data_IF_247593494665
#
_entry.id   IF_247593494665
#
_cell.length_a   1.000
_cell.length_b   1.000
_cell.length_c   1.000
_cell.angle_alpha   90.00
_cell.angle_beta   90.00
_cell.angle_gamma   90.00
#
_symmetry.space_group_name_H-M   'P 1'
#
loop_
_entity.id
_entity.type
_entity.pdbx_description
1 polymer ?
2 non-polymer ?
3 non-polymer ?
4 water ?
#
# COMPACT_ATOMS: atom_id res chain seq x y z
N UNK A 12 -22.25 0.72 -19.96
CA UNK A 12 -21.08 1.45 -20.54
C UNK A 12 -19.85 1.53 -19.59
N UNK A 13 -19.70 2.67 -18.92
CA UNK A 13 -18.50 3.05 -18.15
C UNK A 13 -17.39 3.73 -18.97
N UNK A 14 -17.68 4.00 -20.26
CA UNK A 14 -16.76 4.66 -21.18
C UNK A 14 -16.37 6.08 -20.73
N UNK A 15 -17.36 6.87 -20.32
CA UNK A 15 -17.11 8.22 -19.82
C UNK A 15 -16.37 8.23 -18.49
N UNK A 16 -16.81 7.34 -17.61
CA UNK A 16 -16.13 7.16 -16.35
C UNK A 16 -14.68 6.70 -16.55
N UNK A 17 -14.46 5.69 -17.40
CA UNK A 17 -13.09 5.27 -17.72
C UNK A 17 -12.25 6.47 -18.19
N UNK A 18 -12.76 7.21 -19.16
CA UNK A 18 -12.11 8.43 -19.62
C UNK A 18 -11.76 9.36 -18.43
N UNK A 19 -12.74 9.55 -17.55
CA UNK A 19 -12.58 10.47 -16.45
C UNK A 19 -11.53 9.95 -15.46
N UNK A 20 -11.54 8.64 -15.26
CA UNK A 20 -10.59 7.99 -14.35
C UNK A 20 -9.17 8.17 -14.82
N UNK A 21 -8.98 8.07 -16.13
CA UNK A 21 -7.66 8.25 -16.69
C UNK A 21 -7.19 9.69 -16.62
N UNK A 22 -8.13 10.63 -16.70
CA UNK A 22 -7.81 12.05 -16.62
C UNK A 22 -7.36 12.48 -15.23
N UNK A 23 -8.05 12.00 -14.19
CA UNK A 23 -7.65 12.24 -12.81
C UNK A 23 -6.35 11.50 -12.49
N UNK A 24 -6.23 10.29 -13.03
CA UNK A 24 -5.04 9.46 -12.85
C UNK A 24 -3.73 10.20 -13.21
N UNK A 25 -3.73 10.92 -14.32
CA UNK A 25 -2.54 11.65 -14.74
C UNK A 25 -2.23 12.90 -13.92
N UNK A 26 -3.24 13.44 -13.23
CA UNK A 26 -3.07 14.58 -12.32
C UNK A 26 -2.56 14.17 -10.93
N UNK A 27 -2.80 12.92 -10.51
CA UNK A 27 -2.50 12.49 -9.14
C UNK A 27 -1.22 11.66 -9.03
N UNK A 28 -0.84 11.00 -10.13
CA UNK A 28 0.37 10.18 -10.13
C UNK A 28 1.62 11.03 -9.95
N UNK A 29 2.59 10.47 -9.22
CA UNK A 29 3.87 11.14 -9.07
C UNK A 29 4.46 11.41 -10.45
N UNK A 30 4.93 12.64 -10.65
CA UNK A 30 5.59 13.04 -11.89
C UNK A 30 6.95 12.34 -12.01
N UNK A 31 7.56 12.46 -13.17
CA UNK A 31 8.91 11.94 -13.35
C UNK A 31 9.93 12.86 -12.66
N UNK A 32 9.55 14.12 -12.48
CA UNK A 32 10.36 15.10 -11.79
C UNK A 32 10.50 14.75 -10.29
N UNK A 33 9.38 14.57 -9.60
CA UNK A 33 9.42 14.22 -8.17
C UNK A 33 10.11 12.87 -7.94
N UNK A 34 9.84 11.92 -8.83
CA UNK A 34 10.42 10.58 -8.75
C UNK A 34 11.95 10.69 -8.76
N UNK A 35 12.48 11.38 -9.76
CA UNK A 35 13.93 11.62 -9.89
C UNK A 35 14.56 12.37 -8.72
N UNK A 36 13.81 13.26 -8.07
CA UNK A 36 14.31 13.95 -6.88
C UNK A 36 14.35 13.05 -5.67
N UNK A 37 13.30 12.23 -5.51
CA UNK A 37 13.28 11.20 -4.47
C UNK A 37 14.43 10.21 -4.62
N UNK A 38 14.77 9.87 -5.86
CA UNK A 38 15.90 8.98 -6.15
C UNK A 38 17.26 9.65 -5.90
N UNK A 39 17.35 10.96 -6.14
CA UNK A 39 18.53 11.72 -5.71
C UNK A 39 18.64 11.78 -4.17
N UNK A 40 17.51 11.91 -3.48
CA UNK A 40 17.49 11.92 -2.01
C UNK A 40 18.05 10.62 -1.41
N UNK A 41 17.77 9.53 -2.11
CA UNK A 41 18.22 8.20 -1.74
C UNK A 41 19.72 8.06 -1.94
N UNK A 42 20.21 8.51 -3.09
CA UNK A 42 21.65 8.55 -3.37
C UNK A 42 22.40 9.24 -2.22
N UNK A 43 21.85 10.37 -1.78
CA UNK A 43 22.37 11.17 -0.66
C UNK A 43 22.40 10.40 0.66
N UNK A 44 21.25 9.89 1.08
CA UNK A 44 21.13 9.13 2.32
C UNK A 44 22.03 7.89 2.35
N UNK A 45 22.35 7.34 1.19
CA UNK A 45 23.25 6.19 1.07
C UNK A 45 24.70 6.58 1.29
N UNK A 46 25.06 7.80 0.88
CA UNK A 46 26.40 8.31 1.11
C UNK A 46 26.61 8.45 2.60
N UNK A 47 25.59 8.96 3.29
CA UNK A 47 25.63 9.09 4.74
C UNK A 47 25.73 7.74 5.45
N UNK A 48 25.07 6.71 4.90
CA UNK A 48 25.20 5.37 5.50
C UNK A 48 26.58 4.73 5.26
N UNK A 49 27.18 4.98 4.10
CA UNK A 49 28.56 4.54 3.83
C UNK A 49 29.57 5.10 4.82
N UNK A 50 29.45 6.38 5.14
CA UNK A 50 30.34 7.04 6.08
C UNK A 50 30.25 6.49 7.51
N UNK A 51 29.25 5.64 7.74
CA UNK A 51 28.97 5.11 9.07
C UNK A 51 29.18 3.61 9.14
N UNK A 52 28.69 2.92 8.11
CA UNK A 52 28.74 1.48 8.06
C UNK A 52 28.85 1.06 6.60
N UNK A 53 30.05 0.64 6.19
CA UNK A 53 30.25 0.25 4.79
C UNK A 53 29.40 -0.95 4.33
N UNK A 54 29.03 -1.84 5.26
CA UNK A 54 28.37 -3.12 4.92
C UNK A 54 26.85 -3.05 4.83
N UNK A 55 26.25 -2.15 5.60
CA UNK A 55 24.82 -1.95 5.60
C UNK A 55 24.32 -1.41 4.27
N UNK A 56 23.18 -1.92 3.81
CA UNK A 56 22.55 -1.40 2.59
C UNK A 56 21.26 -0.64 2.92
N UNK A 57 20.93 0.34 2.09
CA UNK A 57 19.71 1.13 2.28
C UNK A 57 18.73 0.85 1.17
N UNK A 58 17.60 0.26 1.51
CA UNK A 58 16.62 -0.09 0.48
C UNK A 58 15.31 0.65 0.69
N UNK A 59 14.64 0.95 -0.43
CA UNK A 59 13.31 1.55 -0.43
C UNK A 59 12.20 0.49 -0.52
N UNK A 60 11.09 0.77 0.13
CA UNK A 60 9.89 -0.04 0.00
C UNK A 60 8.68 0.89 -0.03
N UNK A 61 7.48 0.32 -0.06
CA UNK A 61 6.28 1.13 -0.15
C UNK A 61 6.02 1.67 -1.55
N UNK A 62 5.10 2.62 -1.63
CA UNK A 62 4.53 3.09 -2.87
C UNK A 62 5.56 3.51 -3.92
N UNK A 63 6.57 4.27 -3.51
CA UNK A 63 7.63 4.68 -4.44
C UNK A 63 8.32 3.50 -5.13
N UNK A 64 8.54 2.42 -4.41
CA UNK A 64 9.22 1.26 -4.95
C UNK A 64 8.32 0.41 -5.83
N UNK A 65 7.05 0.30 -5.43
CA UNK A 65 6.06 -0.50 -6.16
C UNK A 65 5.49 0.25 -7.37
N UNK A 66 5.54 1.57 -7.33
CA UNK A 66 5.03 2.41 -8.41
C UNK A 66 3.62 2.91 -8.14
N UNK A 67 3.23 2.91 -6.88
CA UNK A 67 1.88 3.30 -6.52
C UNK A 67 1.89 4.59 -5.73
N UNK A 68 2.73 5.52 -6.20
CA UNK A 68 2.95 6.78 -5.52
C UNK A 68 2.08 7.88 -6.11
N UNK A 69 1.31 8.51 -5.22
CA UNK A 69 0.66 9.78 -5.51
C UNK A 69 1.70 10.93 -5.53
N UNK A 70 1.22 12.14 -5.74
CA UNK A 70 2.03 13.33 -5.61
C UNK A 70 2.26 13.59 -4.13
N UNK A 71 3.35 14.31 -3.80
CA UNK A 71 3.69 14.64 -2.42
C UNK A 71 3.89 13.39 -1.57
N UNK A 72 4.57 12.41 -2.15
CA UNK A 72 4.69 11.09 -1.55
C UNK A 72 5.85 11.05 -0.54
N UNK A 73 5.59 10.46 0.63
CA UNK A 73 6.64 10.23 1.63
C UNK A 73 7.52 9.05 1.21
N UNK A 74 8.74 9.02 1.74
CA UNK A 74 9.71 7.96 1.45
C UNK A 74 9.72 6.93 2.59
N UNK A 75 9.73 5.65 2.23
CA UNK A 75 9.83 4.58 3.22
C UNK A 75 11.11 3.77 3.01
N UNK A 76 12.04 3.92 3.94
CA UNK A 76 13.36 3.31 3.82
C UNK A 76 13.66 2.28 4.88
N UNK A 77 14.50 1.32 4.51
CA UNK A 77 14.97 0.33 5.46
C UNK A 77 16.47 0.03 5.31
N UNK A 78 17.14 -0.04 6.45
CA UNK A 78 18.55 -0.42 6.51
C UNK A 78 18.70 -1.92 6.76
N UNK A 79 19.33 -2.60 5.82
CA UNK A 79 19.68 -4.01 5.98
C UNK A 79 21.10 -4.13 6.48
N UNK A 80 21.29 -5.02 7.44
CA UNK A 80 22.62 -5.28 7.98
C UNK A 80 22.69 -6.67 8.62
N UNK A 81 23.90 -7.07 9.01
CA UNK A 81 24.13 -8.30 9.76
C UNK A 81 23.24 -8.28 11.02
N UNK A 82 22.39 -9.30 11.15
CA UNK A 82 21.44 -9.36 12.28
C UNK A 82 22.15 -9.47 13.64
N UNK A 83 23.33 -10.11 13.64
CA UNK A 83 24.14 -10.31 14.84
C UNK A 83 24.65 -8.99 15.43
N UNK A 84 24.99 -8.04 14.56
CA UNK A 84 25.36 -6.70 14.99
C UNK A 84 24.08 -5.93 15.33
N UNK A 85 24.03 -5.39 16.55
CA UNK A 85 22.79 -4.80 17.09
C UNK A 85 22.43 -3.45 16.48
N UNK A 86 21.14 -3.29 16.19
CA UNK A 86 20.64 -2.17 15.39
C UNK A 86 20.38 -0.86 16.14
N UNK A 87 20.38 -0.87 17.46
CA UNK A 87 20.19 0.40 18.18
C UNK A 87 21.44 1.29 18.10
N UNK A 88 22.60 0.64 17.95
CA UNK A 88 23.90 1.32 17.95
C UNK A 88 24.16 2.11 16.68
N UNK A 89 24.01 1.45 15.53
CA UNK A 89 24.31 2.10 14.26
C UNK A 89 23.14 2.95 13.79
N UNK A 90 21.95 2.69 14.32
CA UNK A 90 20.82 3.59 14.10
C UNK A 90 21.17 4.98 14.61
N UNK A 91 21.62 5.06 15.86
CA UNK A 91 21.97 6.34 16.44
C UNK A 91 23.08 7.02 15.67
N UNK A 92 24.10 6.25 15.26
CA UNK A 92 25.20 6.79 14.47
C UNK A 92 24.68 7.43 13.17
N UNK A 93 23.82 6.69 12.48
CA UNK A 93 23.19 7.14 11.25
C UNK A 93 22.38 8.44 11.49
N UNK A 94 21.64 8.50 12.60
CA UNK A 94 20.86 9.68 12.97
C UNK A 94 21.72 10.92 13.12
N UNK A 95 22.82 10.78 13.87
CA UNK A 95 23.77 11.87 14.09
C UNK A 95 24.44 12.36 12.80
N UNK A 96 24.75 11.46 11.88
CA UNK A 96 25.31 11.87 10.58
C UNK A 96 24.28 12.60 9.72
N UNK A 97 23.04 12.14 9.76
CA UNK A 97 21.94 12.78 9.05
C UNK A 97 21.72 14.18 9.58
N UNK A 98 21.65 14.31 10.91
CA UNK A 98 21.60 15.62 11.54
C UNK A 98 22.75 16.49 11.01
N UNK A 99 23.98 15.99 11.15
CA UNK A 99 25.18 16.74 10.77
C UNK A 99 25.23 17.09 9.29
N UNK A 100 24.57 16.28 8.47
CA UNK A 100 24.57 16.51 7.03
C UNK A 100 23.31 17.29 6.65
N UNK A 101 22.73 17.95 7.65
CA UNK A 101 21.68 18.93 7.44
C UNK A 101 20.25 18.44 7.44
N UNK A 102 20.02 17.21 7.90
CA UNK A 102 18.65 16.69 8.02
C UNK A 102 18.07 16.93 9.42
N UNK A 103 16.77 17.20 9.46
CA UNK A 103 16.05 17.35 10.72
C UNK A 103 15.13 16.18 10.93
N UNK A 104 15.02 15.69 12.16
CA UNK A 104 14.04 14.66 12.44
C UNK A 104 14.09 14.15 13.87
N UNK A 105 13.47 13.00 14.08
CA UNK A 105 13.52 12.33 15.37
C UNK A 105 14.16 10.94 15.30
N UNK A 106 14.90 10.60 16.33
CA UNK A 106 15.32 9.21 16.53
C UNK A 106 14.40 8.58 17.59
N UNK A 107 13.82 7.44 17.24
CA UNK A 107 12.83 6.81 18.11
C UNK A 107 13.05 5.31 18.26
N UNK A 108 12.37 4.72 19.23
CA UNK A 108 12.36 3.28 19.38
C UNK A 108 11.07 2.82 20.02
N UNK A 109 10.19 2.21 19.23
CA UNK A 109 9.02 1.52 19.77
C UNK A 109 9.42 0.09 20.11
N UNK A 110 9.36 -0.22 21.41
CA UNK A 110 9.82 -1.50 21.97
C UNK A 110 11.30 -1.78 21.71
N UNK A 111 11.56 -2.68 20.75
CA UNK A 111 12.92 -3.07 20.35
C UNK A 111 13.28 -2.53 18.97
N UNK A 112 12.29 -1.97 18.29
CA UNK A 112 12.42 -1.49 16.92
C UNK A 112 12.79 0.03 16.87
N UNK A 113 14.00 0.35 16.36
CA UNK A 113 14.46 1.73 16.16
C UNK A 113 13.94 2.34 14.86
N UNK A 114 13.55 3.61 14.91
CA UNK A 114 13.02 4.33 13.75
C UNK A 114 13.60 5.75 13.68
N UNK A 115 13.96 6.19 12.48
CA UNK A 115 14.28 7.59 12.24
C UNK A 115 13.18 8.16 11.37
N UNK A 116 12.66 9.33 11.76
CA UNK A 116 11.70 10.05 10.93
C UNK A 116 12.32 11.37 10.53
N UNK A 117 12.60 11.51 9.24
CA UNK A 117 13.10 12.76 8.71
C UNK A 117 11.95 13.63 8.25
N UNK A 118 11.92 14.87 8.74
CA UNK A 118 10.78 15.76 8.58
C UNK A 118 11.07 16.94 7.66
N UNK A 119 12.35 17.20 7.40
CA UNK A 119 12.79 18.40 6.66
C UNK A 119 14.24 18.27 6.18
N UNK A 120 14.57 18.98 5.10
CA UNK A 120 15.96 19.12 4.66
C UNK A 120 16.37 20.59 4.58
N UNK A 121 17.50 20.94 5.18
CA UNK A 121 17.93 22.33 5.27
C UNK A 121 19.14 22.73 4.41
N UNK A 122 19.70 21.76 3.68
CA UNK A 122 20.94 22.01 2.92
C UNK A 122 20.95 21.43 1.50
N UNK A 123 20.73 20.12 1.38
CA UNK A 123 20.76 19.45 0.08
C UNK A 123 19.57 19.78 -0.82
N UNK A 124 18.65 20.57 -0.28
CA UNK A 124 17.52 21.11 -1.03
C UNK A 124 16.53 20.08 -1.57
N UNK A 125 16.04 19.22 -0.69
CA UNK A 125 15.01 18.24 -1.07
C UNK A 125 13.64 18.63 -0.55
N UNK A 126 13.54 19.85 -0.01
CA UNK A 126 12.29 20.38 0.50
C UNK A 126 12.36 20.79 1.97
N UNK A 127 11.55 21.79 2.31
CA UNK A 127 11.36 22.19 3.72
C UNK A 127 10.47 21.15 4.43
N UNK A 128 9.61 20.49 3.66
CA UNK A 128 8.82 19.36 4.16
C UNK A 128 9.17 18.05 3.43
N UNK A 129 10.43 17.63 3.58
CA UNK A 129 10.92 16.32 3.14
C UNK A 129 10.64 15.26 4.22
N UNK A 130 9.71 14.34 3.92
CA UNK A 130 9.27 13.32 4.86
C UNK A 130 9.78 11.93 4.49
N UNK A 131 10.33 11.21 5.47
CA UNK A 131 11.09 9.98 5.22
C UNK A 131 11.31 9.08 6.45
N UNK A 132 10.70 7.91 6.43
CA UNK A 132 10.79 6.98 7.54
C UNK A 132 11.85 5.93 7.26
N UNK A 133 12.79 5.78 8.19
CA UNK A 133 13.84 4.78 8.08
C UNK A 133 13.76 3.71 9.18
N UNK A 134 13.67 2.46 8.74
CA UNK A 134 13.59 1.32 9.64
C UNK A 134 14.86 0.50 9.54
N UNK A 135 14.96 -0.52 10.38
CA UNK A 135 16.17 -1.33 10.44
C UNK A 135 15.83 -2.81 10.46
N UNK A 136 16.24 -3.51 9.39
CA UNK A 136 15.89 -4.91 9.16
C UNK A 136 14.40 -5.22 9.23
N UNK A 137 13.58 -4.29 8.75
CA UNK A 137 12.16 -4.53 8.52
C UNK A 137 12.01 -5.31 7.23
N UNK A 138 12.38 -6.58 7.28
CA UNK A 138 12.45 -7.39 6.08
C UNK A 138 11.08 -7.70 5.46
N UNK A 139 10.03 -7.79 6.29
CA UNK A 139 8.69 -8.11 5.81
C UNK A 139 8.08 -7.04 4.88
N UNK A 140 8.36 -5.77 5.19
CA UNK A 140 7.94 -4.62 4.39
C UNK A 140 8.47 -4.69 2.96
N UNK A 141 9.74 -5.05 2.82
CA UNK A 141 10.36 -5.25 1.52
C UNK A 141 9.56 -6.28 0.75
N UNK A 142 9.38 -7.43 1.37
CA UNK A 142 8.63 -8.52 0.76
C UNK A 142 7.21 -8.16 0.39
N UNK A 143 6.52 -7.43 1.28
CA UNK A 143 5.17 -6.94 0.99
C UNK A 143 5.18 -6.09 -0.27
N UNK A 144 6.14 -5.19 -0.35
CA UNK A 144 6.40 -4.38 -1.54
C UNK A 144 6.70 -5.21 -2.81
N UNK A 145 7.54 -6.24 -2.70
CA UNK A 145 7.79 -7.14 -3.85
C UNK A 145 6.48 -7.67 -4.44
N UNK A 146 5.59 -8.11 -3.55
CA UNK A 146 4.29 -8.66 -3.92
C UNK A 146 3.45 -7.63 -4.66
N UNK A 147 3.31 -6.45 -4.09
CA UNK A 147 2.53 -5.40 -4.75
C UNK A 147 3.15 -5.01 -6.08
N UNK A 148 4.49 -4.99 -6.12
CA UNK A 148 5.29 -4.70 -7.31
C UNK A 148 5.03 -5.69 -8.42
N UNK A 149 4.93 -6.96 -8.04
CA UNK A 149 4.81 -7.98 -9.06
C UNK A 149 3.45 -7.85 -9.72
N UNK A 150 2.43 -7.60 -8.89
CA UNK A 150 1.07 -7.44 -9.38
C UNK A 150 0.93 -6.27 -10.36
N UNK A 151 1.58 -5.17 -10.02
CA UNK A 151 1.62 -3.98 -10.84
C UNK A 151 2.24 -4.29 -12.20
N UNK A 152 3.28 -5.10 -12.21
CA UNK A 152 3.88 -5.52 -13.47
C UNK A 152 2.95 -6.45 -14.25
N UNK A 153 2.02 -7.09 -13.56
CA UNK A 153 1.20 -8.14 -14.17
C UNK A 153 0.06 -7.57 -14.99
N UNK A 154 -0.59 -6.53 -14.47
CA UNK A 154 -1.67 -5.86 -15.21
C UNK A 154 -1.55 -4.35 -15.13
N UNK A 155 -1.65 -3.72 -16.29
CA UNK A 155 -1.56 -2.28 -16.44
C UNK A 155 -2.71 -1.53 -15.76
N UNK A 156 -3.78 -2.25 -15.44
CA UNK A 156 -4.95 -1.61 -14.85
C UNK A 156 -4.83 -1.39 -13.34
N UNK A 157 -3.97 -2.18 -12.68
CA UNK A 157 -3.89 -2.12 -11.22
C UNK A 157 -3.49 -0.73 -10.75
N UNK A 158 -2.40 -0.23 -11.31
CA UNK A 158 -1.75 0.95 -10.78
C UNK A 158 -2.70 2.15 -10.77
N UNK A 159 -3.27 2.51 -11.94
CA UNK A 159 -4.31 3.57 -11.96
C UNK A 159 -5.51 3.30 -11.06
N UNK A 160 -5.87 2.04 -10.85
CA UNK A 160 -7.02 1.72 -9.99
C UNK A 160 -6.71 2.00 -8.51
N UNK A 161 -5.49 1.68 -8.10
CA UNK A 161 -5.01 1.90 -6.74
C UNK A 161 -4.92 3.39 -6.40
N UNK A 162 -4.25 4.17 -7.24
CA UNK A 162 -4.08 5.60 -6.97
C UNK A 162 -5.41 6.32 -6.97
N UNK A 163 -6.36 5.86 -7.77
CA UNK A 163 -7.68 6.45 -7.74
C UNK A 163 -8.35 6.15 -6.40
N UNK A 164 -8.20 4.91 -5.93
CA UNK A 164 -8.83 4.50 -4.69
C UNK A 164 -8.20 5.23 -3.50
N UNK A 165 -6.88 5.45 -3.56
CA UNK A 165 -6.16 6.11 -2.50
C UNK A 165 -6.59 7.56 -2.43
N UNK A 166 -6.64 8.20 -3.60
CA UNK A 166 -7.12 9.57 -3.75
C UNK A 166 -8.54 9.72 -3.20
N UNK A 167 -9.39 8.76 -3.55
CA UNK A 167 -10.77 8.72 -3.09
C UNK A 167 -10.83 8.69 -1.56
N UNK A 168 -10.05 7.79 -0.97
CA UNK A 168 -10.10 7.53 0.47
C UNK A 168 -9.58 8.71 1.28
N UNK A 169 -8.60 9.40 0.70
CA UNK A 169 -7.97 10.56 1.28
C UNK A 169 -8.97 11.71 1.21
N UNK A 170 -9.58 11.90 0.04
CA UNK A 170 -10.58 12.93 -0.12
C UNK A 170 -11.79 12.70 0.79
N UNK A 171 -12.21 11.45 0.96
CA UNK A 171 -13.41 11.18 1.79
C UNK A 171 -13.17 11.09 3.31
N UNK A 172 -11.95 11.44 3.74
CA UNK A 172 -11.56 11.36 5.13
C UNK A 172 -11.65 9.95 5.69
N UNK A 173 -11.39 8.95 4.87
CA UNK A 173 -11.47 7.57 5.38
C UNK A 173 -10.15 6.86 5.29
N UNK A 174 -9.09 7.65 5.19
CA UNK A 174 -7.74 7.15 5.10
C UNK A 174 -6.84 7.70 6.21
N UNK A 175 -7.30 7.56 7.47
CA UNK A 175 -6.55 7.97 8.65
C UNK A 175 -6.50 6.84 9.67
N UNK A 176 -5.43 6.03 9.64
CA UNK A 176 -5.16 5.04 10.68
C UNK A 176 -5.27 5.56 12.13
N UNK A 177 -4.83 6.79 12.39
CA UNK A 177 -4.77 7.31 13.76
C UNK A 177 -6.12 7.82 14.24
N UNK A 178 -7.05 7.98 13.29
CA UNK A 178 -8.38 8.52 13.58
C UNK A 178 -9.51 7.51 13.36
N UNK A 179 -9.17 6.24 13.33
CA UNK A 179 -10.19 5.20 13.30
C UNK A 179 -10.57 4.69 11.93
N UNK A 180 -9.81 5.06 10.90
CA UNK A 180 -10.04 4.48 9.57
C UNK A 180 -8.84 3.63 9.10
N UNK A 181 -8.63 3.53 7.80
CA UNK A 181 -7.76 2.50 7.25
C UNK A 181 -6.55 3.07 6.51
N UNK A 182 -5.40 2.44 6.67
CA UNK A 182 -4.20 2.86 5.95
C UNK A 182 -4.33 2.70 4.43
N UNK A 183 -3.45 3.35 3.68
CA UNK A 183 -3.36 3.13 2.23
C UNK A 183 -3.08 1.68 1.86
N UNK A 184 -2.14 1.06 2.58
CA UNK A 184 -1.82 -0.34 2.37
C UNK A 184 -3.07 -1.19 2.51
N UNK A 185 -3.83 -0.96 3.57
CA UNK A 185 -5.12 -1.62 3.74
C UNK A 185 -6.03 -1.52 2.53
N UNK A 186 -6.06 -0.35 1.88
CA UNK A 186 -6.89 -0.18 0.69
C UNK A 186 -6.34 -0.92 -0.52
N UNK A 187 -5.04 -1.09 -0.58
CA UNK A 187 -4.42 -1.78 -1.70
C UNK A 187 -4.78 -3.27 -1.63
N UNK A 188 -4.93 -3.76 -0.40
CA UNK A 188 -5.15 -5.18 -0.20
C UNK A 188 -6.59 -5.49 -0.55
N UNK A 189 -7.49 -4.60 -0.15
CA UNK A 189 -8.87 -4.66 -0.57
C UNK A 189 -9.00 -4.64 -2.10
N UNK A 190 -8.18 -3.82 -2.75
CA UNK A 190 -8.19 -3.78 -4.21
C UNK A 190 -7.77 -5.15 -4.76
N UNK A 191 -6.62 -5.63 -4.29
CA UNK A 191 -6.10 -6.92 -4.73
C UNK A 191 -7.07 -8.04 -4.38
N UNK A 192 -7.63 -8.00 -3.17
CA UNK A 192 -8.55 -9.07 -2.81
C UNK A 192 -9.70 -9.13 -3.79
N UNK A 193 -10.22 -7.96 -4.18
CA UNK A 193 -11.31 -7.87 -5.16
C UNK A 193 -10.88 -8.44 -6.52
N UNK A 194 -9.71 -8.04 -6.98
CA UNK A 194 -9.25 -8.39 -8.31
C UNK A 194 -8.89 -9.86 -8.45
N UNK A 195 -8.54 -10.49 -7.32
CA UNK A 195 -8.14 -11.89 -7.31
C UNK A 195 -9.31 -12.81 -7.06
N UNK A 196 -10.03 -12.57 -5.95
CA UNK A 196 -11.02 -13.52 -5.43
C UNK A 196 -12.50 -13.19 -5.61
N UNK A 197 -12.80 -11.99 -6.11
CA UNK A 197 -14.19 -11.59 -6.29
C UNK A 197 -14.57 -11.46 -7.75
N UNK A 198 -13.82 -10.66 -8.52
CA UNK A 198 -14.21 -10.45 -9.90
C UNK A 198 -14.07 -11.76 -10.69
N UNK A 199 -15.02 -11.98 -11.60
CA UNK A 199 -15.00 -13.15 -12.49
C UNK A 199 -15.19 -12.66 -13.92
N UNK A 200 -14.28 -13.04 -14.84
CA UNK A 200 -13.10 -13.86 -14.54
C UNK A 200 -12.15 -13.09 -13.66
N UNK A 201 -11.26 -13.80 -12.95
CA UNK A 201 -10.37 -13.00 -12.10
C UNK A 201 -9.39 -12.16 -12.94
N UNK A 202 -9.08 -10.96 -12.47
CA UNK A 202 -8.08 -10.13 -13.14
C UNK A 202 -6.68 -10.65 -12.86
N UNK A 203 -6.48 -11.17 -11.65
CA UNK A 203 -5.18 -11.67 -11.19
C UNK A 203 -5.38 -13.04 -10.60
N UNK A 204 -4.41 -13.94 -10.84
CA UNK A 204 -4.32 -15.14 -9.99
C UNK A 204 -3.81 -14.76 -8.58
N UNK A 205 -3.91 -15.70 -7.64
CA UNK A 205 -3.29 -15.58 -6.33
C UNK A 205 -1.90 -16.19 -6.45
N UNK A 206 -0.90 -15.33 -6.40
CA UNK A 206 0.51 -15.71 -6.51
C UNK A 206 1.02 -16.54 -5.34
N UNK A 207 0.45 -16.32 -4.17
CA UNK A 207 0.79 -17.07 -2.96
C UNK A 207 0.29 -18.51 -2.98
N UNK A 208 -0.76 -18.79 -3.75
CA UNK A 208 -1.30 -20.15 -3.87
C UNK A 208 -0.86 -20.84 -5.16
N UNK A 209 0.12 -20.25 -5.84
CA UNK A 209 0.65 -20.87 -7.05
C UNK A 209 1.33 -22.22 -6.76
N UNK A 210 1.03 -23.24 -7.59
CA UNK A 210 1.77 -24.49 -7.56
C UNK A 210 3.28 -24.24 -7.61
N UNK A 211 3.71 -23.22 -8.34
CA UNK A 211 5.15 -22.94 -8.54
C UNK A 211 5.81 -22.18 -7.39
N UNK A 212 5.00 -21.75 -6.42
CA UNK A 212 5.45 -20.97 -5.26
C UNK A 212 6.47 -21.71 -4.36
N UNK A 213 7.69 -21.17 -4.32
CA UNK A 213 8.73 -21.70 -3.44
C UNK A 213 8.64 -21.02 -2.06
N UNK A 214 8.80 -21.80 -1.01
CA UNK A 214 8.72 -21.31 0.35
C UNK A 214 10.01 -20.55 0.69
N UNK A 215 9.86 -19.37 1.28
CA UNK A 215 10.98 -18.61 1.82
C UNK A 215 10.58 -18.06 3.19
N UNK A 216 11.24 -18.56 4.22
CA UNK A 216 10.94 -18.09 5.57
C UNK A 216 11.81 -16.90 5.91
N UNK A 217 11.16 -15.80 6.25
CA UNK A 217 11.84 -14.60 6.70
C UNK A 217 11.17 -14.19 8.00
N UNK A 218 11.99 -13.97 9.02
CA UNK A 218 11.50 -13.55 10.34
C UNK A 218 10.31 -14.37 10.81
N UNK A 219 10.31 -15.65 10.48
CA UNK A 219 9.25 -16.56 10.92
C UNK A 219 8.07 -16.72 10.00
N UNK A 220 7.90 -15.82 9.03
CA UNK A 220 6.79 -15.94 8.07
C UNK A 220 7.22 -16.42 6.69
N UNK A 221 6.30 -17.08 6.00
CA UNK A 221 6.54 -17.55 4.65
C UNK A 221 6.20 -16.43 3.66
N UNK A 222 7.24 -15.92 3.02
CA UNK A 222 7.12 -14.79 2.11
C UNK A 222 7.20 -15.24 0.66
N UNK A 223 7.16 -16.55 0.44
CA UNK A 223 7.20 -17.09 -0.90
C UNK A 223 5.95 -16.77 -1.70
N UNK A 224 6.16 -16.37 -2.95
CA UNK A 224 5.08 -16.26 -3.94
C UNK A 224 5.68 -16.51 -5.32
N UNK A 225 4.84 -16.77 -6.31
CA UNK A 225 5.34 -17.04 -7.67
C UNK A 225 5.78 -15.74 -8.37
N UNK A 226 7.09 -15.55 -8.54
CA UNK A 226 7.58 -14.30 -9.10
C UNK A 226 8.06 -14.40 -10.55
N UNK A 227 8.06 -15.61 -11.12
CA UNK A 227 8.39 -15.79 -12.54
C UNK A 227 7.20 -15.26 -13.32
N UNK A 228 7.17 -13.93 -13.46
CA UNK A 228 6.00 -13.21 -13.96
C UNK A 228 5.70 -13.49 -15.41
N UNK A 229 6.75 -13.55 -16.21
CA UNK A 229 6.59 -13.74 -17.64
C UNK A 229 5.80 -15.02 -17.98
N UNK A 230 5.90 -16.05 -17.14
CA UNK A 230 5.21 -17.32 -17.41
C UNK A 230 3.70 -17.31 -17.12
N UNK A 231 3.20 -16.22 -16.55
CA UNK A 231 1.79 -16.15 -16.16
C UNK A 231 0.90 -15.65 -17.31
N UNK A 232 -0.10 -16.46 -17.68
CA UNK A 232 -1.09 -16.04 -18.67
C UNK A 232 -1.76 -14.72 -18.27
N UNK A 233 -1.90 -13.79 -19.25
CA UNK A 233 -2.62 -12.54 -19.04
C UNK A 233 -4.05 -12.77 -18.56
N UNK A 234 -4.62 -11.77 -17.91
CA UNK A 234 -5.98 -11.83 -17.40
C UNK A 234 -7.00 -12.12 -18.50
N UNK A 235 -7.97 -12.99 -18.19
CA UNK A 235 -9.08 -13.27 -19.11
C UNK A 235 -10.30 -12.42 -18.74
N UNK A 236 -10.04 -11.39 -17.94
CA UNK A 236 -11.02 -10.35 -17.67
C UNK A 236 -10.69 -9.12 -18.51
N UNK A 237 -11.69 -8.58 -19.19
CA UNK A 237 -11.45 -7.53 -20.17
C UNK A 237 -12.12 -6.22 -19.80
N UNK A 238 -12.48 -6.08 -18.52
CA UNK A 238 -13.21 -4.91 -18.05
C UNK A 238 -12.35 -3.63 -18.05
N UNK A 239 -12.98 -2.52 -18.40
CA UNK A 239 -12.39 -1.20 -18.33
C UNK A 239 -12.10 -0.81 -16.89
N UNK A 240 -11.15 0.12 -16.73
CA UNK A 240 -10.83 0.70 -15.43
C UNK A 240 -12.08 1.14 -14.66
N UNK A 241 -13.00 1.79 -15.38
CA UNK A 241 -14.30 2.17 -14.83
C UNK A 241 -15.10 1.00 -14.31
N UNK A 242 -15.22 -0.05 -15.13
CA UNK A 242 -16.01 -1.23 -14.75
C UNK A 242 -15.49 -1.79 -13.45
N UNK A 243 -14.16 -1.92 -13.39
CA UNK A 243 -13.48 -2.53 -12.26
C UNK A 243 -13.72 -1.69 -11.02
N UNK A 244 -13.64 -0.37 -11.19
CA UNK A 244 -13.83 0.50 -10.07
C UNK A 244 -15.24 0.40 -9.55
N UNK A 245 -16.19 0.30 -10.46
CA UNK A 245 -17.56 0.13 -10.07
C UNK A 245 -17.78 -1.21 -9.36
N UNK A 246 -17.16 -2.27 -9.88
CA UNK A 246 -17.25 -3.59 -9.24
C UNK A 246 -16.73 -3.55 -7.82
N UNK A 247 -15.53 -2.99 -7.68
CA UNK A 247 -14.88 -2.73 -6.40
C UNK A 247 -15.79 -2.01 -5.40
N UNK A 248 -16.29 -0.83 -5.75
CA UNK A 248 -17.18 -0.09 -4.88
C UNK A 248 -18.46 -0.87 -4.61
N UNK A 249 -18.92 -1.69 -5.56
CA UNK A 249 -20.14 -2.46 -5.36
C UNK A 249 -19.87 -3.58 -4.37
N UNK A 250 -18.71 -4.22 -4.51
CA UNK A 250 -18.43 -5.36 -3.66
C UNK A 250 -18.38 -4.99 -2.17
N UNK A 251 -17.62 -3.96 -1.83
CA UNK A 251 -17.49 -3.53 -0.45
C UNK A 251 -18.69 -2.75 0.09
N UNK A 252 -19.52 -2.20 -0.79
CA UNK A 252 -20.75 -1.58 -0.34
C UNK A 252 -21.78 -2.60 0.16
N UNK A 253 -22.02 -3.65 -0.66
CA UNK A 253 -23.24 -4.45 -0.59
C UNK A 253 -23.02 -5.95 -0.39
N UNK A 254 -21.89 -6.45 -0.89
CA UNK A 254 -21.62 -7.87 -0.92
C UNK A 254 -20.79 -8.33 0.27
N UNK A 255 -19.63 -7.69 0.47
CA UNK A 255 -18.68 -8.08 1.51
C UNK A 255 -19.28 -7.87 2.88
N UNK A 256 -18.93 -8.77 3.81
CA UNK A 256 -19.49 -8.76 5.15
C UNK A 256 -18.40 -8.59 6.21
N UNK A 257 -18.16 -7.34 6.64
CA UNK A 257 -17.09 -7.00 7.59
C UNK A 257 -17.22 -7.69 8.95
N UNK A 258 -18.44 -7.98 9.37
CA UNK A 258 -18.68 -8.56 10.69
C UNK A 258 -18.34 -10.06 10.80
N UNK A 259 -18.41 -10.76 9.68
CA UNK A 259 -18.21 -12.21 9.69
C UNK A 259 -16.95 -12.59 8.93
N UNK A 260 -16.59 -11.78 7.93
CA UNK A 260 -15.55 -12.18 7.00
C UNK A 260 -14.24 -11.43 7.17
N UNK A 261 -13.20 -12.03 6.61
CA UNK A 261 -11.84 -11.52 6.64
C UNK A 261 -11.33 -11.43 5.20
N UNK A 262 -10.71 -10.32 4.84
CA UNK A 262 -10.03 -10.19 3.56
C UNK A 262 -8.74 -11.01 3.64
N UNK A 263 -8.58 -11.97 2.74
CA UNK A 263 -7.52 -12.98 2.86
C UNK A 263 -6.82 -13.30 1.53
N UNK A 264 -5.59 -13.78 1.61
CA UNK A 264 -4.86 -14.26 0.43
C UNK A 264 -4.38 -15.70 0.62
N UNK A 265 -4.85 -16.32 1.70
CA UNK A 265 -4.46 -17.66 2.10
C UNK A 265 -5.52 -18.75 1.80
N UNK A 266 -6.61 -18.38 1.16
CA UNK A 266 -7.66 -19.34 0.82
C UNK A 266 -7.91 -19.31 -0.68
N UNK A 267 -7.94 -20.48 -1.34
CA UNK A 267 -8.05 -20.49 -2.81
C UNK A 267 -9.36 -19.88 -3.31
N UNK A 268 -10.40 -19.93 -2.48
CA UNK A 268 -11.69 -19.33 -2.78
C UNK A 268 -11.94 -18.04 -1.98
N UNK A 269 -10.88 -17.48 -1.39
CA UNK A 269 -10.94 -16.24 -0.63
C UNK A 269 -11.94 -16.23 0.52
N UNK A 270 -12.31 -17.41 0.98
CA UNK A 270 -13.34 -17.52 2.02
C UNK A 270 -12.71 -17.78 3.38
N UNK A 271 -12.84 -16.81 4.28
CA UNK A 271 -12.31 -16.93 5.64
C UNK A 271 -13.21 -16.22 6.65
N UNK A 272 -13.63 -16.95 7.66
CA UNK A 272 -14.39 -16.33 8.73
C UNK A 272 -13.43 -15.73 9.76
N UNK A 273 -13.87 -14.64 10.38
CA UNK A 273 -13.22 -14.08 11.56
C UNK A 273 -13.01 -15.10 12.66
N UNK A 274 -13.91 -16.07 12.78
CA UNK A 274 -13.80 -17.06 13.85
C UNK A 274 -12.69 -18.07 13.63
N UNK A 275 -12.59 -18.62 12.41
CA UNK A 275 -11.50 -19.55 12.11
C UNK A 275 -10.19 -18.92 12.48
N UNK A 276 -10.03 -17.65 12.13
CA UNK A 276 -8.82 -16.93 12.38
C UNK A 276 -8.70 -16.46 13.85
N UNK A 277 -9.80 -16.52 14.59
CA UNK A 277 -9.83 -16.11 16.00
C UNK A 277 -9.86 -14.60 16.21
N UNK A 278 -10.57 -13.89 15.34
CA UNK A 278 -10.56 -12.43 15.34
C UNK A 278 -11.94 -11.86 15.69
N UNK A 279 -12.43 -12.21 16.88
CA UNK A 279 -13.67 -11.66 17.41
C UNK A 279 -13.51 -10.17 17.75
N UNK A 295 -8.03 -4.11 17.70
CA UNK A 295 -9.41 -4.37 17.31
C UNK A 295 -9.53 -5.21 16.00
N UNK A 296 -10.65 -5.92 15.85
CA UNK A 296 -10.98 -6.61 14.61
C UNK A 296 -12.36 -6.23 14.10
N UNK A 297 -12.66 -4.93 14.03
CA UNK A 297 -13.94 -4.48 13.49
C UNK A 297 -13.95 -4.73 11.97
N UNK A 298 -12.84 -4.39 11.34
CA UNK A 298 -12.56 -4.71 9.95
C UNK A 298 -11.35 -5.65 9.97
N UNK A 299 -11.43 -6.74 9.22
CA UNK A 299 -10.38 -7.73 9.24
C UNK A 299 -9.77 -7.95 7.87
N UNK A 300 -8.51 -7.55 7.75
CA UNK A 300 -7.72 -7.75 6.56
C UNK A 300 -6.46 -8.46 7.01
N UNK A 301 -6.30 -9.70 6.55
CA UNK A 301 -5.14 -10.51 6.88
C UNK A 301 -3.99 -10.13 5.98
N UNK A 302 -2.90 -9.63 6.56
CA UNK A 302 -1.69 -9.33 5.80
C UNK A 302 -1.25 -10.59 5.06
N UNK A 303 -0.84 -10.46 3.80
CA UNK A 303 -0.51 -11.67 3.06
C UNK A 303 0.55 -12.54 3.73
N UNK A 304 1.66 -11.92 4.16
CA UNK A 304 2.78 -12.71 4.68
C UNK A 304 2.81 -12.73 6.20
N UNK A 305 2.66 -11.54 6.81
CA UNK A 305 2.59 -11.45 8.25
C UNK A 305 1.15 -11.72 8.67
N UNK A 306 0.75 -12.98 8.53
CA UNK A 306 -0.65 -13.35 8.64
C UNK A 306 -1.26 -13.12 10.03
N UNK A 307 -0.42 -12.99 11.06
CA UNK A 307 -0.92 -12.68 12.39
C UNK A 307 -1.32 -11.19 12.51
N UNK A 308 -0.90 -10.40 11.54
CA UNK A 308 -1.09 -8.95 11.55
C UNK A 308 -2.34 -8.54 10.79
N UNK A 309 -3.29 -7.98 11.50
CA UNK A 309 -4.52 -7.49 10.88
C UNK A 309 -4.39 -6.03 10.44
N UNK A 310 -4.43 -5.82 9.14
CA UNK A 310 -4.19 -4.47 8.60
C UNK A 310 -5.33 -3.50 8.95
N UNK A 311 -6.52 -4.05 9.19
CA UNK A 311 -7.68 -3.24 9.51
C UNK A 311 -7.81 -2.96 10.99
N UNK A 312 -6.72 -3.18 11.73
CA UNK A 312 -6.73 -3.10 13.21
C UNK A 312 -7.04 -1.69 13.72
N UNK A 313 -6.78 -0.69 12.87
CA UNK A 313 -6.96 0.71 13.19
C UNK A 313 -8.41 1.14 12.98
N UNK A 314 -9.19 0.32 12.28
CA UNK A 314 -10.56 0.70 11.93
C UNK A 314 -11.49 0.62 13.15
N UNK A 315 -12.02 1.78 13.54
CA UNK A 315 -12.95 1.87 14.64
C UNK A 315 -14.36 1.60 14.15
N UNK A 316 -15.28 1.42 15.09
CA UNK A 316 -16.67 1.16 14.80
C UNK A 316 -17.27 2.26 13.93
N UNK A 317 -17.11 3.52 14.34
CA UNK A 317 -17.62 4.64 13.55
C UNK A 317 -16.79 4.85 12.29
N UNK A 318 -15.51 4.50 12.36
CA UNK A 318 -14.64 4.47 11.19
C UNK A 318 -15.17 3.56 10.10
N UNK A 319 -15.56 2.34 10.48
CA UNK A 319 -16.18 1.41 9.55
C UNK A 319 -17.48 1.95 8.93
N UNK A 320 -18.33 2.57 9.76
CA UNK A 320 -19.59 3.11 9.27
C UNK A 320 -19.35 4.10 8.13
N UNK A 321 -18.41 5.02 8.34
CA UNK A 321 -18.03 5.99 7.32
C UNK A 321 -17.40 5.31 6.11
N UNK A 322 -16.51 4.35 6.34
CA UNK A 322 -15.89 3.64 5.24
C UNK A 322 -16.96 2.99 4.35
N UNK A 323 -17.92 2.29 4.97
CA UNK A 323 -19.01 1.65 4.22
C UNK A 323 -19.92 2.66 3.55
N UNK A 324 -20.32 3.69 4.30
CA UNK A 324 -21.13 4.78 3.76
C UNK A 324 -20.55 5.35 2.48
N UNK A 325 -19.24 5.52 2.47
CA UNK A 325 -18.57 6.02 1.27
C UNK A 325 -18.55 5.00 0.13
N UNK A 326 -18.39 3.72 0.44
CA UNK A 326 -18.47 2.70 -0.58
C UNK A 326 -19.85 2.65 -1.25
N UNK A 327 -20.90 2.87 -0.47
CA UNK A 327 -22.26 2.89 -1.02
C UNK A 327 -22.50 4.13 -1.88
N UNK A 328 -22.17 5.30 -1.35
CA UNK A 328 -22.32 6.54 -2.09
C UNK A 328 -21.59 6.47 -3.45
N UNK A 329 -20.42 5.84 -3.46
CA UNK A 329 -19.63 5.70 -4.67
C UNK A 329 -20.33 4.81 -5.69
N UNK A 330 -20.94 3.74 -5.20
CA UNK A 330 -21.79 2.87 -6.01
C UNK A 330 -23.03 3.58 -6.54
N UNK A 331 -23.74 4.29 -5.66
CA UNK A 331 -24.94 5.04 -6.06
C UNK A 331 -24.65 6.06 -7.14
N UNK A 332 -23.54 6.77 -7.00
CA UNK A 332 -23.08 7.74 -8.01
C UNK A 332 -22.84 7.09 -9.36
N UNK A 333 -22.03 6.05 -9.35
CA UNK A 333 -21.62 5.39 -10.59
C UNK A 333 -22.79 4.74 -11.30
N UNK A 334 -23.91 4.67 -10.58
CA UNK A 334 -25.08 3.95 -11.02
C UNK A 334 -26.29 4.85 -11.15
N UNK A 335 -26.08 6.13 -10.83
CA UNK A 335 -27.10 7.17 -10.98
C UNK A 335 -27.63 7.19 -12.40
N UNK A 336 -28.90 7.55 -12.52
CA UNK A 336 -29.56 7.67 -13.81
C UNK A 336 -29.73 9.14 -14.15
N UNK A 337 -29.51 10.00 -13.15
CA UNK A 337 -29.60 11.43 -13.34
C UNK A 337 -28.38 11.88 -14.14
N UNK A 338 -28.59 12.03 -15.46
CA UNK A 338 -27.53 12.43 -16.40
C UNK A 338 -27.49 13.96 -16.58
N UNK A 339 -26.26 14.53 -16.67
CA UNK A 339 -24.97 13.83 -16.63
C UNK A 339 -24.56 13.45 -15.21
N UNK A 340 -23.88 12.32 -15.07
CA UNK A 340 -23.39 11.88 -13.77
C UNK A 340 -22.24 12.79 -13.30
N UNK A 341 -22.38 13.41 -12.11
CA UNK A 341 -21.29 14.28 -11.61
C UNK A 341 -20.09 13.47 -11.07
N UNK A 342 -19.44 12.71 -11.94
CA UNK A 342 -18.25 11.90 -11.58
C UNK A 342 -17.24 12.64 -10.72
N UNK A 343 -17.15 13.94 -10.89
CA UNK A 343 -16.24 14.76 -10.11
C UNK A 343 -16.49 14.68 -8.59
N UNK A 344 -17.74 14.45 -8.20
CA UNK A 344 -18.11 14.39 -6.78
C UNK A 344 -17.59 13.12 -6.11
N UNK A 345 -16.99 12.25 -6.92
CA UNK A 345 -16.32 11.07 -6.41
C UNK A 345 -15.06 11.45 -5.65
N UNK A 346 -14.49 12.63 -5.94
CA UNK A 346 -13.24 13.05 -5.31
C UNK A 346 -13.35 14.34 -4.49
N UNK A 347 -14.52 14.62 -3.93
CA UNK A 347 -14.72 15.90 -3.26
C UNK A 347 -14.49 15.87 -1.75
N UNK A 348 -13.73 16.84 -1.26
CA UNK A 348 -13.35 16.94 0.15
C UNK A 348 -14.51 16.59 1.07
N UNK A 349 -14.27 15.63 1.97
CA UNK A 349 -15.22 15.24 3.01
C UNK A 349 -16.64 15.06 2.48
#
# INVERSE_FOLDING_TARGET
GSHMSYQKVPNSHKEFTKFCYEVYNEIKISDKEFKEKRAALDTLRLCLKRISPDAELVAFGSLESGLALKNSDMDLCVLMDSRVQSDTIALQFYEELIAEGFEGKFLQRARIPIIKLTSDTKNGFGASFQCDIGFNNRLAIHNTLLLSSYTKLDARLKPMVLLVKHWAKRKQINSPYFGTLSSYGYVLMVLYYLIHVIKPPVFPNLLLSPLKQEKIVDGFDVGFDDKLEDIPPSQNYSSLGSLLHGFFRFYAYKFEPREKVVTFRRPDGYLTKQEKGWTSATEHTGSADQIIKDRYILAIEDPFEISNNVGRTVSSSGLYRIRGEFMAASRLLNSRSYPIPYDSLFEEA
#
